data_IF_755445606937
#
_entry.id   IF_755445606937
#
_cell.length_a   1.000
_cell.length_b   1.000
_cell.length_c   1.000
_cell.angle_alpha   90.00
_cell.angle_beta   90.00
_cell.angle_gamma   90.00
#
_symmetry.space_group_name_H-M   'P 1'
#
loop_
_entity.id
_entity.type
_entity.pdbx_description
1 polymer ?
#
# COMPACT_ATOMS: atom_id res chain seq x y z
N UNK A 1 58.67 68.32 -16.77
CA UNK A 1 58.20 68.11 -18.22
C UNK A 1 56.78 67.80 -18.77
N UNK A 2 56.15 68.11 -18.52
CA UNK A 2 55.11 68.86 -19.93
C UNK A 2 54.01 67.35 -20.20
N UNK A 3 52.77 67.93 -20.23
CA UNK A 3 51.96 68.42 -20.66
C UNK A 3 50.23 68.69 -20.46
N UNK A 4 49.60 68.79 -19.97
CA UNK A 4 48.13 69.07 -20.35
C UNK A 4 47.42 68.47 -21.34
N UNK A 5 46.43 68.09 -21.10
CA UNK A 5 45.26 68.61 -22.13
C UNK A 5 44.42 67.70 -22.50
N UNK A 6 42.75 67.69 -21.38
CA UNK A 6 42.05 68.39 -21.82
C UNK A 6 41.23 68.21 -23.22
N UNK A 7 40.10 67.41 -22.61
CA UNK A 7 38.53 67.36 -23.26
C UNK A 7 37.47 67.30 -22.42
N UNK A 8 36.35 68.29 -22.68
CA UNK A 8 35.23 68.22 -21.80
C UNK A 8 34.16 67.41 -22.96
N UNK A 9 33.12 66.67 -22.47
CA UNK A 9 32.33 66.63 -23.17
C UNK A 9 31.08 66.73 -22.53
N UNK A 10 29.80 67.41 -22.94
CA UNK A 10 28.50 68.05 -22.74
C UNK A 10 27.78 66.61 -21.95
N UNK A 11 27.20 67.35 -20.89
CA UNK A 11 25.80 66.81 -20.18
C UNK A 11 24.61 66.62 -21.13
N UNK A 12 24.28 65.53 -21.08
CA UNK A 12 22.95 65.20 -21.58
C UNK A 12 22.02 64.79 -20.24
N UNK A 13 21.51 65.98 -19.65
CA UNK A 13 20.27 65.62 -18.96
C UNK A 13 19.04 65.00 -19.86
N UNK A 14 19.07 63.70 -19.71
CA UNK A 14 17.18 63.37 -19.67
C UNK A 14 16.67 62.94 -18.07
N UNK A 15 15.78 63.91 -18.35
CA UNK A 15 14.60 64.18 -17.18
C UNK A 15 13.91 62.56 -17.60
N UNK A 16 14.13 61.71 -16.46
CA UNK A 16 12.76 60.88 -16.60
C UNK A 16 11.90 61.33 -15.60
N UNK A 17 10.80 61.19 -15.80
CA UNK A 17 9.42 61.14 -14.49
C UNK A 17 9.84 60.06 -14.18
N UNK A 18 9.97 59.54 -12.66
CA UNK A 18 9.60 59.20 -12.00
C UNK A 18 8.06 58.52 -11.33
N UNK A 19 7.35 57.68 -12.53
CA UNK A 19 5.86 57.96 -11.93
C UNK A 19 6.12 56.53 -10.35
N UNK A 20 5.72 56.97 -9.06
CA UNK A 20 5.59 56.46 -8.22
C UNK A 20 4.42 55.20 -8.38
N UNK A 21 4.59 54.28 -8.95
CA UNK A 21 3.54 53.16 -9.20
C UNK A 21 3.70 52.74 -7.17
N UNK A 22 3.15 52.69 -6.53
CA UNK A 22 2.70 52.42 -5.27
C UNK A 22 2.08 51.13 -5.33
N UNK A 23 3.09 49.96 -5.39
CA UNK A 23 3.17 48.22 -5.12
C UNK A 23 2.26 48.46 -3.69
N UNK A 24 1.56 47.77 -3.56
CA UNK A 24 0.86 47.12 -2.57
C UNK A 24 1.83 45.35 -2.84
N UNK A 25 2.12 45.11 -1.64
CA UNK A 25 2.18 43.65 -2.00
C UNK A 25 1.29 42.80 -1.29
N UNK A 26 0.49 42.98 -2.43
CA UNK A 26 -0.89 41.86 -2.26
C UNK A 26 -0.16 40.71 -2.49
N UNK A 27 -0.53 39.90 -1.07
CA UNK A 27 -0.09 38.40 -0.99
C UNK A 27 -0.49 37.49 -1.66
N UNK A 28 0.08 37.08 -2.63
CA UNK A 28 -0.03 35.90 -3.78
C UNK A 28 -0.24 34.99 -3.15
N UNK A 29 -1.74 34.52 -2.79
CA UNK A 29 -2.10 33.00 -2.02
C UNK A 29 -1.26 32.24 -3.16
N UNK A 30 -0.33 31.55 -3.29
CA UNK A 30 0.09 30.36 -4.26
C UNK A 30 -0.77 29.29 -3.78
N UNK A 31 -2.12 29.53 -4.12
CA UNK A 31 -3.46 28.49 -4.20
C UNK A 31 -2.12 26.71 -4.95
N UNK A 32 -1.69 26.22 -3.90
CA UNK A 32 -1.15 24.96 -4.50
C UNK A 32 -2.72 24.37 -4.87
N UNK A 33 -2.70 24.14 -6.54
CA UNK A 33 -3.52 23.38 -7.32
C UNK A 33 -3.82 21.89 -6.02
N UNK A 34 -4.50 22.28 -5.69
CA UNK A 34 -5.07 20.43 -5.62
C UNK A 34 -5.58 20.06 -6.99
N UNK A 35 -4.29 19.18 -7.39
CA UNK A 35 -4.72 18.51 -8.32
C UNK A 35 -5.72 17.44 -8.01
N UNK A 36 -6.63 17.68 -8.20
CA UNK A 36 -7.76 16.70 -7.94
C UNK A 36 -7.65 15.47 -8.44
N UNK A 37 -7.96 14.47 -7.04
CA UNK A 37 -8.47 13.37 -7.43
C UNK A 37 -9.28 13.14 -8.41
N UNK A 38 -9.84 12.92 -9.48
CA UNK A 38 -11.37 13.26 -10.34
C UNK A 38 -12.28 12.50 -8.75
N UNK A 39 -12.93 13.14 -8.22
CA UNK A 39 -13.62 13.46 -7.87
C UNK A 39 -14.94 12.65 -8.91
N UNK A 40 -14.60 11.25 -8.80
CA UNK A 40 -16.10 10.35 -9.21
C UNK A 40 -17.21 11.03 -8.56
N UNK A 41 -17.82 11.59 -8.57
CA UNK A 41 -18.87 12.02 -7.89
C UNK A 41 -20.00 11.24 -7.75
N UNK A 42 -20.12 9.64 -7.66
CA UNK A 42 -21.21 8.52 -7.53
C UNK A 42 -20.30 8.00 -6.29
N UNK A 43 -21.21 6.85 -6.42
CA UNK A 43 -20.66 5.72 -5.39
C UNK A 43 -19.92 4.98 -6.49
N UNK A 44 -18.60 4.00 -6.64
CA UNK A 44 -18.22 2.92 -7.93
C UNK A 44 -19.14 2.12 -7.90
N UNK A 45 -19.77 2.01 -9.31
CA UNK A 45 -20.60 0.66 -9.32
C UNK A 45 -20.07 -0.94 -9.10
N UNK A 46 -20.49 -1.65 -7.94
CA UNK A 46 -19.89 -2.64 -8.33
C UNK A 46 -20.85 -3.71 -9.16
N UNK A 47 -20.21 -4.10 -10.07
CA UNK A 47 -20.71 -5.16 -11.22
C UNK A 47 -20.49 -6.78 -11.04
N UNK A 48 -20.92 -7.52 -12.21
CA UNK A 48 -20.12 -8.87 -12.28
C UNK A 48 -18.72 -8.72 -13.10
N UNK A 49 -17.88 -9.43 -13.35
CA UNK A 49 -16.45 -9.20 -13.47
C UNK A 49 -16.44 -9.38 -14.99
N UNK A 50 -15.92 -8.62 -16.06
CA UNK A 50 -16.31 -8.23 -17.71
C UNK A 50 -15.24 -9.62 -18.31
N UNK A 51 -15.84 -10.55 -18.39
CA UNK A 51 -15.58 -11.52 -19.48
C UNK A 51 -13.92 -11.95 -20.16
N UNK A 52 -13.72 -10.34 -20.28
CA UNK A 52 -12.16 -10.81 -21.27
C UNK A 52 -11.17 -10.39 -19.99
N UNK A 53 -11.47 -10.45 -18.32
CA UNK A 53 -10.88 -11.17 -17.43
C UNK A 53 -10.87 -12.11 -17.35
N UNK A 54 -11.32 -13.05 -17.56
CA UNK A 54 -11.59 -14.78 -17.85
C UNK A 54 -11.04 -14.96 -16.12
N UNK A 55 -11.95 -14.33 -14.82
CA UNK A 55 -11.48 -14.56 -13.64
C UNK A 55 -12.59 -16.10 -13.70
N UNK A 56 -12.15 -16.78 -12.43
CA UNK A 56 -12.97 -17.92 -11.96
C UNK A 56 -14.33 -17.83 -11.60
N UNK A 57 -15.41 -18.39 -12.00
CA UNK A 57 -16.68 -18.19 -11.34
C UNK A 57 -17.24 -18.01 -10.36
N UNK A 58 -16.06 -18.76 -9.23
CA UNK A 58 -16.61 -17.75 -7.78
C UNK A 58 -16.48 -16.49 -7.46
N UNK A 59 -15.99 -15.63 -8.40
CA UNK A 59 -16.08 -14.47 -8.30
C UNK A 59 -17.62 -13.83 -9.06
N UNK A 60 -18.31 -12.89 -8.12
CA UNK A 60 -19.51 -12.11 -9.15
C UNK A 60 -19.18 -10.81 -9.03
N UNK A 61 -18.47 -10.56 -8.03
CA UNK A 61 -18.33 -9.07 -7.81
C UNK A 61 -16.91 -8.54 -8.26
N UNK A 62 -17.42 -7.02 -8.77
CA UNK A 62 -16.37 -6.76 -9.85
C UNK A 62 -15.72 -4.86 -9.44
N UNK A 63 -15.17 -4.50 -9.42
CA UNK A 63 -14.71 -2.54 -9.37
C UNK A 63 -13.75 -2.77 -10.14
N UNK A 64 -13.57 -1.31 -10.99
CA UNK A 64 -12.16 -1.03 -11.60
C UNK A 64 -11.37 -0.02 -10.38
N UNK A 65 -10.47 -0.12 -9.83
CA UNK A 65 -9.59 1.46 -9.71
C UNK A 65 -8.49 1.51 -10.72
N UNK A 66 -8.94 2.40 -11.70
CA UNK A 66 -8.17 3.14 -12.73
C UNK A 66 -8.45 2.26 -13.91
N UNK A 67 -8.75 0.83 -13.61
CA UNK A 67 -8.13 -0.22 -15.17
C UNK A 67 -7.84 -1.56 -14.18
N UNK A 68 -7.44 -1.19 -12.74
CA UNK A 68 -6.46 -2.61 -11.76
C UNK A 68 -7.64 -3.08 -11.58
N UNK A 69 -8.74 -4.34 -11.73
CA UNK A 69 -9.43 -5.06 -11.52
C UNK A 69 -9.15 -5.67 -9.81
N UNK A 70 -10.35 -5.38 -9.89
CA UNK A 70 -10.23 -6.00 -7.98
C UNK A 70 -11.67 -7.42 -7.80
N UNK A 71 -11.57 -8.07 -7.65
CA UNK A 71 -12.59 -9.10 -7.62
C UNK A 71 -13.11 -9.09 -6.19
N UNK A 72 -14.38 -9.89 -6.21
CA UNK A 72 -14.86 -10.65 -4.62
C UNK A 72 -15.69 -11.97 -4.95
N UNK A 73 -16.09 -12.60 -4.09
CA UNK A 73 -17.46 -14.03 -4.20
C UNK A 73 -18.52 -12.58 -3.86
N UNK A 74 -19.61 -13.67 -3.83
CA UNK A 74 -20.95 -12.81 -3.12
C UNK A 74 -20.88 -12.48 -2.61
N UNK A 75 -19.98 -13.35 -1.14
CA UNK A 75 -20.43 -13.04 -0.04
C UNK A 75 -19.53 -11.93 0.88
N UNK A 76 -18.21 -11.15 -0.13
CA UNK A 76 -17.95 -10.39 0.65
C UNK A 76 -18.81 -9.00 0.54
N UNK A 77 -18.84 -7.95 1.11
CA UNK A 77 -19.59 -6.61 1.56
C UNK A 77 -18.98 -5.83 0.21
N UNK A 78 -19.98 -5.04 -0.90
CA UNK A 78 -19.61 -4.65 -1.60
C UNK A 78 -18.86 -3.10 -0.72
N UNK A 79 -19.06 -2.38 0.15
CA UNK A 79 -18.01 -1.44 0.56
C UNK A 79 -17.02 -1.91 0.88
N UNK A 80 -16.44 -3.28 0.94
CA UNK A 80 -14.87 -3.56 0.75
C UNK A 80 -14.49 -3.57 -0.62
N UNK A 81 -14.86 -3.88 -1.91
CA UNK A 81 -14.40 -3.50 -2.93
C UNK A 81 -14.69 -1.84 -3.18
N UNK A 82 -15.23 -1.28 -2.44
CA UNK A 82 -15.37 0.22 -2.61
C UNK A 82 -13.85 0.98 -2.22
N UNK A 83 -13.48 0.94 -0.70
CA UNK A 83 -12.70 0.71 -0.13
C UNK A 83 -11.27 0.31 -0.54
N UNK A 84 -11.35 -1.19 -1.10
CA UNK A 84 -10.10 -1.33 -1.42
C UNK A 84 -9.80 -0.58 -2.94
N UNK A 85 -10.59 -0.45 -3.88
CA UNK A 85 -10.74 0.66 -5.28
C UNK A 85 -10.05 2.17 -4.72
N UNK A 86 -10.12 2.35 -3.56
CA UNK A 86 -10.08 3.88 -3.29
C UNK A 86 -8.43 3.98 -2.84
N UNK A 87 -7.92 2.88 -2.14
CA UNK A 87 -7.14 2.86 -1.60
C UNK A 87 -5.75 2.39 -2.78
N UNK A 88 -6.44 1.74 -3.52
CA UNK A 88 -5.43 1.10 -5.04
C UNK A 88 -5.18 2.45 -5.92
N UNK A 89 -6.44 3.01 -6.12
CA UNK A 89 -6.89 4.48 -7.28
C UNK A 89 -5.14 5.22 -6.25
N UNK A 90 -5.47 5.29 -5.30
CA UNK A 90 -4.30 6.25 -4.31
C UNK A 90 -2.99 5.96 -4.54
N UNK A 91 -2.59 4.97 -4.12
CA UNK A 91 -1.59 3.96 -4.50
C UNK A 91 -0.65 4.23 -5.38
N UNK A 92 -1.42 4.34 -6.52
CA UNK A 92 -0.95 4.14 -8.02
C UNK A 92 -1.42 5.79 -8.40
N UNK A 93 -1.77 6.40 -7.72
CA UNK A 93 -2.36 8.00 -7.96
C UNK A 93 -0.71 8.66 -9.23
N UNK A 94 0.08 8.53 -8.38
CA UNK A 94 1.21 9.19 -9.22
C UNK A 94 1.84 8.53 -9.72
N UNK A 95 1.53 7.09 -10.22
CA UNK A 95 2.32 5.99 -11.22
C UNK A 95 1.30 5.09 -12.33
N UNK A 96 1.30 6.14 -13.02
CA UNK A 96 0.02 5.52 -14.00
C UNK A 96 0.87 4.34 -15.14
N UNK A 97 2.39 4.24 -15.33
CA UNK A 97 3.05 3.60 -15.68
C UNK A 97 3.34 2.06 -15.12
N UNK A 98 3.12 2.46 -13.68
CA UNK A 98 3.28 0.93 -12.67
C UNK A 98 1.25 0.62 -12.78
N UNK A 99 0.51 1.29 -13.13
CA UNK A 99 -0.69 0.65 -12.52
C UNK A 99 -0.90 -0.49 -13.84
N UNK A 100 -0.28 0.77 -15.08
CA UNK A 100 -0.24 -0.42 -16.49
C UNK A 100 0.27 -1.38 -16.68
N UNK A 101 1.20 -1.28 -16.16
CA UNK A 101 2.50 -2.46 -16.14
C UNK A 101 1.98 -3.63 -15.57
N UNK A 102 1.47 -3.46 -14.24
CA UNK A 102 0.30 -4.43 -13.25
C UNK A 102 -0.62 -5.02 -13.83
N UNK A 103 -1.52 -4.45 -14.99
CA UNK A 103 -2.82 -4.65 -15.73
C UNK A 103 -2.24 -4.91 -16.31
N UNK A 104 -1.62 -5.08 -17.25
CA UNK A 104 -0.94 -6.01 -18.73
C UNK A 104 -0.34 -7.12 -18.35
N UNK A 105 0.44 -7.28 -16.55
CA UNK A 105 1.28 -8.46 -16.52
C UNK A 105 -0.01 -9.24 -15.67
N UNK A 106 -1.35 -8.71 -15.62
CA UNK A 106 -2.33 -9.79 -15.35
C UNK A 106 -2.76 -9.81 -13.64
N UNK A 107 -2.01 -8.86 -13.19
CA UNK A 107 -2.59 -8.65 -12.04
C UNK A 107 -3.76 -8.49 -11.08
N UNK A 108 -4.26 -8.69 -10.34
CA UNK A 108 -6.08 -8.41 -9.72
C UNK A 108 -5.41 -8.66 -8.38
N UNK A 109 -6.32 -7.92 -7.61
CA UNK A 109 -7.04 -8.16 -6.11
C UNK A 109 -8.07 -9.19 -5.71
N UNK A 110 -8.02 -9.78 -4.91
CA UNK A 110 -9.11 -10.59 -4.56
C UNK A 110 -9.16 -10.51 -3.24
N UNK A 111 -10.33 -9.99 -2.92
CA UNK A 111 -10.88 -10.07 -1.54
C UNK A 111 -11.46 -11.03 -0.79
N UNK A 112 -10.85 -11.37 0.47
CA UNK A 112 -11.38 -12.40 1.03
C UNK A 112 -12.19 -11.85 1.80
N UNK A 113 -13.82 -12.72 1.69
CA UNK A 113 -14.91 -12.72 2.78
C UNK A 113 -14.51 -12.86 3.94
N UNK A 114 -14.92 -12.40 5.31
CA UNK A 114 -14.87 -12.78 6.53
C UNK A 114 -15.08 -13.95 7.11
N UNK A 115 -15.80 -14.52 6.05
CA UNK A 115 -15.93 -16.41 6.64
C UNK A 115 -15.45 -16.64 5.50
N UNK A 116 -14.43 -16.37 4.66
CA UNK A 116 -13.56 -17.13 3.25
C UNK A 116 -12.30 -17.43 3.87
N UNK A 117 -11.71 -18.12 3.34
CA UNK A 117 -9.58 -18.05 3.69
C UNK A 117 -9.17 -18.00 2.61
N UNK A 118 -7.95 -18.19 2.51
CA UNK A 118 -7.04 -17.54 1.66
C UNK A 118 -7.24 -19.47 0.62
N UNK A 119 -7.31 -20.32 0.94
CA UNK A 119 -7.59 -21.69 -0.07
C UNK A 119 -9.12 -21.74 -0.16
N UNK A 120 -9.89 -21.13 0.33
CA UNK A 120 -10.80 -20.97 -0.75
C UNK A 120 -11.10 -20.26 -2.17
N UNK A 121 -9.59 -19.52 -2.17
CA UNK A 121 -9.86 -18.36 -2.92
C UNK A 121 -8.97 -19.69 -4.40
N UNK A 122 -9.57 -19.14 -5.61
CA UNK A 122 -9.26 -20.46 -6.42
C UNK A 122 -7.45 -20.34 -7.11
N UNK A 123 -7.05 -19.00 -6.59
CA UNK A 123 -5.58 -18.40 -7.16
C UNK A 123 -4.80 -19.31 -6.53
N UNK A 124 -5.25 -19.68 -5.02
CA UNK A 124 -4.28 -20.03 -3.61
C UNK A 124 -4.64 -21.87 -3.04
N UNK A 125 -6.16 -22.23 -3.83
CA UNK A 125 -6.91 -23.48 -3.57
C UNK A 125 -6.15 -24.58 -3.49
N UNK A 126 -4.87 -24.79 -4.15
CA UNK A 126 -3.83 -25.71 -4.72
C UNK A 126 -2.35 -25.63 -3.17
N UNK A 127 -2.86 -24.78 -2.51
CA UNK A 127 -2.36 -24.37 -1.17
C UNK A 127 -2.80 -25.55 0.09
N UNK A 128 -3.72 -25.92 -0.24
CA UNK A 128 -4.34 -26.83 0.68
C UNK A 128 -3.85 -27.87 0.41
N UNK A 129 -3.29 -28.30 -0.66
CA UNK A 129 -3.41 -29.83 -1.10
C UNK A 129 -1.47 -30.04 -1.12
N UNK A 130 -0.72 -29.12 -0.70
CA UNK A 130 0.97 -28.91 -0.91
C UNK A 130 1.11 -29.10 1.01
N UNK A 131 1.73 -30.17 1.27
CA UNK A 131 2.27 -30.59 2.50
C UNK A 131 3.67 -30.09 3.03
N UNK A 132 4.45 -29.50 2.09
CA UNK A 132 5.87 -29.21 1.93
C UNK A 132 6.41 -27.59 2.24
N UNK A 133 5.24 -26.60 3.15
CA UNK A 133 6.46 -26.00 4.01
C UNK A 133 6.76 -26.00 4.89
N UNK A 134 8.07 -26.22 5.02
CA UNK A 134 9.00 -26.93 6.44
C UNK A 134 8.51 -25.48 7.78
N UNK A 135 7.82 -24.91 7.34
CA UNK A 135 7.01 -24.31 8.88
C UNK A 135 5.65 -24.85 8.85
N UNK A 136 5.59 -25.58 8.52
CA UNK A 136 4.52 -26.04 8.88
C UNK A 136 4.62 -27.26 10.35
N UNK A 137 3.30 -27.18 11.63
CA UNK A 137 3.48 -27.47 12.80
C UNK A 137 2.82 -28.84 12.64
N UNK A 138 3.57 -29.80 13.28
CA UNK A 138 2.89 -31.12 13.37
C UNK A 138 1.43 -31.48 14.03
N UNK A 139 1.00 -31.80 13.06
CA UNK A 139 -0.74 -32.58 13.21
C UNK A 139 -1.78 -30.97 12.64
N UNK A 140 -0.95 -30.13 11.86
CA UNK A 140 -1.55 -29.14 11.35
C UNK A 140 -1.95 -29.71 9.88
N UNK A 141 -2.83 -29.47 9.22
CA UNK A 141 -3.31 -29.36 7.53
C UNK A 141 -2.48 -28.65 6.83
N UNK A 142 -2.50 -28.60 5.69
CA UNK A 142 -1.76 -27.63 4.75
C UNK A 142 -2.80 -26.61 4.56
N UNK A 143 -4.00 -27.04 4.03
CA UNK A 143 -4.95 -25.58 4.25
C UNK A 143 -5.13 -25.04 5.75
N UNK A 144 -4.84 -25.67 6.67
CA UNK A 144 -5.10 -25.01 7.70
C UNK A 144 -3.83 -24.23 7.88
N UNK A 145 -2.78 -24.38 7.86
CA UNK A 145 -1.44 -23.78 8.19
C UNK A 145 -1.92 -22.69 7.25
N UNK A 146 -2.07 -22.42 5.87
CA UNK A 146 -2.68 -21.44 4.87
C UNK A 146 -3.26 -20.50 5.59
N UNK A 147 -4.73 -21.14 5.78
CA UNK A 147 -5.93 -20.39 5.87
C UNK A 147 -5.66 -19.87 7.44
N UNK A 148 -5.29 -20.06 8.70
CA UNK A 148 -4.71 -19.60 10.12
C UNK A 148 -3.47 -18.41 9.96
N UNK A 149 -2.99 -18.40 8.88
CA UNK A 149 -1.59 -17.66 9.02
C UNK A 149 -1.85 -16.45 8.29
N UNK A 150 -2.73 -15.75 7.49
CA UNK A 150 -2.74 -14.58 7.10
C UNK A 150 -4.31 -14.58 6.30
N UNK A 151 -4.81 -13.25 6.50
CA UNK A 151 -5.51 -12.92 5.99
C UNK A 151 -5.55 -11.67 4.61
N UNK A 152 -4.64 -11.78 4.23
CA UNK A 152 -3.64 -11.20 2.91
C UNK A 152 -2.74 -12.33 2.55
N UNK A 153 -2.37 -11.88 1.30
CA UNK A 153 -1.37 -12.43 0.38
C UNK A 153 -0.50 -11.36 -0.85
N UNK A 154 0.43 -11.11 -0.90
CA UNK A 154 1.27 -10.28 -1.54
C UNK A 154 1.51 -11.05 -3.08
N UNK A 155 1.77 -10.61 -3.99
CA UNK A 155 1.89 -10.73 -5.72
C UNK A 155 3.39 -11.21 -4.82
N UNK A 156 3.83 -12.17 -6.42
CA UNK A 156 5.66 -13.00 -6.24
C UNK A 156 5.68 -12.15 -7.80
N UNK A 157 6.87 -12.23 -8.20
CA UNK A 157 7.82 -12.26 -9.74
C UNK A 157 7.08 -13.46 -10.54
N UNK A 158 6.19 -14.31 -10.04
CA UNK A 158 5.42 -15.48 -10.73
C UNK A 158 3.95 -15.44 -10.54
N UNK A 159 3.46 -15.18 -9.31
CA UNK A 159 1.94 -14.95 -9.28
C UNK A 159 1.39 -13.19 -9.31
N UNK A 160 0.66 -12.98 -10.03
CA UNK A 160 0.16 -11.59 -10.10
C UNK A 160 -1.03 -10.76 -9.50
N UNK A 161 -1.29 -12.04 -8.76
CA UNK A 161 -2.33 -11.68 -7.48
C UNK A 161 -2.19 -11.62 -6.11
N UNK A 162 -2.96 -11.02 -5.24
CA UNK A 162 -3.15 -9.95 -4.21
C UNK A 162 -4.01 -10.07 -3.93
N UNK A 163 -4.25 -10.81 -2.01
CA UNK A 163 -5.67 -10.54 -1.40
C UNK A 163 -5.47 -10.11 -0.34
N UNK A 164 -6.88 -9.38 0.05
CA UNK A 164 -6.97 -9.22 1.48
C UNK A 164 -8.18 -8.92 2.82
N UNK A 165 -8.19 -9.28 3.54
CA UNK A 165 -9.73 -9.35 4.35
C UNK A 165 -10.44 -8.41 4.07
N UNK A 166 -12.25 -8.60 4.35
CA UNK A 166 -12.65 -7.53 3.99
C UNK A 166 -13.27 -6.94 5.65
N UNK A 167 -12.75 -7.83 6.57
CA UNK A 167 -13.01 -7.22 7.92
C UNK A 167 -11.81 -6.47 8.30
N UNK A 168 -10.76 -6.11 7.35
CA UNK A 168 -9.69 -5.42 7.83
C UNK A 168 -9.92 -4.03 6.95
N UNK A 169 -10.29 -4.35 5.44
CA UNK A 169 -10.69 -3.26 4.67
C UNK A 169 -12.10 -2.24 5.31
N UNK A 170 -13.02 -2.84 6.19
CA UNK A 170 -14.31 -2.40 6.94
C UNK A 170 -14.10 -2.19 8.15
N UNK A 171 -13.12 -2.62 8.77
CA UNK A 171 -12.99 -2.16 10.43
C UNK A 171 -13.34 -3.24 11.18
N UNK A 172 -14.27 -4.45 11.00
CA UNK A 172 -15.05 -5.55 11.43
C UNK A 172 -14.26 -5.79 12.96
N UNK A 173 -15.42 -5.49 14.00
CA UNK A 173 -15.35 -5.85 15.33
C UNK A 173 -14.06 -7.36 14.93
N UNK A 174 -12.95 -7.67 16.01
CA UNK A 174 -12.45 -8.55 15.46
C UNK A 174 -11.17 -8.79 14.80
N UNK A 175 -11.09 -8.05 13.96
CA UNK A 175 -9.90 -8.22 12.60
C UNK A 175 -8.71 -8.06 13.81
N UNK A 176 -7.87 -9.10 12.99
CA UNK A 176 -6.75 -9.83 13.83
C UNK A 176 -5.34 -8.68 13.73
N UNK A 177 -6.03 -7.70 12.40
CA UNK A 177 -4.66 -7.00 11.96
C UNK A 177 -5.48 -5.25 12.35
N UNK A 178 -6.44 -5.00 13.38
CA UNK A 178 -6.96 -3.60 13.16
C UNK A 178 -6.32 -2.43 13.35
N UNK A 179 -4.94 -2.93 13.70
CA UNK A 179 -3.56 -1.19 13.74
C UNK A 179 -3.46 -0.80 12.84
N UNK A 180 -3.61 -1.50 11.52
CA UNK A 180 -2.76 -1.78 10.51
C UNK A 180 -3.92 -1.87 9.18
N UNK A 181 -3.52 -1.56 7.96
CA UNK A 181 -4.35 -2.13 6.72
C UNK A 181 -3.13 -3.05 5.47
N UNK A 182 -3.74 -4.15 5.95
CA UNK A 182 -2.94 -5.56 5.06
C UNK A 182 -3.09 -5.00 4.01
N UNK A 183 -3.89 -4.30 2.90
CA UNK A 183 -3.72 -4.22 1.40
C UNK A 183 -2.86 -3.23 1.40
N UNK A 184 -2.27 -2.43 2.09
CA UNK A 184 -1.24 -1.32 1.81
C UNK A 184 0.08 -2.38 1.75
N UNK A 185 0.35 -2.83 2.81
CA UNK A 185 0.81 -4.22 3.06
C UNK A 185 1.66 -4.89 1.57
N UNK A 186 0.14 -5.83 1.10
CA UNK A 186 0.11 -6.88 0.56
C UNK A 186 0.53 -5.91 -1.13
N UNK A 187 -0.35 -5.03 -1.49
CA UNK A 187 -0.45 -4.12 -2.15
C UNK A 187 1.49 -3.77 -2.85
N UNK A 188 1.81 -3.08 -1.68
CA UNK A 188 2.94 -2.98 -1.54
C UNK A 188 4.03 -4.38 -2.47
N UNK A 189 3.94 -4.91 -1.88
CA UNK A 189 4.55 -6.43 -3.01
C UNK A 189 4.12 -6.84 -4.55
N UNK A 190 3.10 -6.59 -4.75
CA UNK A 190 2.24 -6.34 -6.09
C UNK A 190 2.90 -4.84 -6.98
N UNK A 191 2.87 -3.97 -6.19
CA UNK A 191 3.59 -2.64 -6.85
C UNK A 191 5.15 -2.87 -7.18
N UNK A 192 5.60 -3.44 -6.11
CA UNK A 192 7.30 -3.82 -6.28
C UNK A 192 7.55 -4.43 -7.20
N UNK A 193 7.22 -5.81 -7.11
CA UNK A 193 7.47 -7.37 -8.44
C UNK A 193 6.69 -7.36 -9.49
N UNK A 194 5.62 -6.57 -9.28
CA UNK A 194 5.02 -6.56 -10.92
C UNK A 194 4.67 -5.80 -11.54
N UNK A 195 5.11 -4.33 -10.58
CA UNK A 195 4.65 -2.38 -10.91
C UNK A 195 5.79 -2.12 -11.39
N UNK A 196 6.31 -2.29 -10.45
CA UNK A 196 8.25 -1.20 -10.52
C UNK A 196 9.49 -2.29 -11.14
N UNK A 197 9.12 -3.51 -10.92
CA UNK A 197 10.86 -4.13 -11.54
C UNK A 197 10.10 -4.34 -13.03
N UNK A 198 9.03 -4.08 -13.82
CA UNK A 198 8.76 -4.26 -14.93
C UNK A 198 8.87 -2.79 -15.73
N UNK A 199 8.89 -1.65 -14.99
CA UNK A 199 9.25 -0.11 -15.29
C UNK A 199 10.49 0.17 -15.15
N UNK A 200 10.88 -0.27 -13.98
CA UNK A 200 12.72 -0.24 -13.90
C UNK A 200 12.69 -1.29 -13.47
N UNK A 201 13.83 -1.94 -14.12
CA UNK A 201 14.09 -3.49 -13.41
C UNK A 201 15.29 -3.52 -12.76
N UNK A 202 16.15 -1.96 -12.33
CA UNK A 202 16.69 -1.82 -11.10
C UNK A 202 16.49 -2.05 -9.90
N UNK A 203 15.17 -1.91 -9.79
CA UNK A 203 14.18 -1.20 -8.69
C UNK A 203 14.71 -2.80 -7.57
N UNK A 204 14.48 -3.61 -7.91
CA UNK A 204 14.19 -4.47 -6.69
C UNK A 204 16.28 -5.12 -6.17
N UNK A 205 16.90 -4.78 -7.28
CA UNK A 205 18.42 -4.79 -6.66
C UNK A 205 18.65 -3.28 -5.84
N UNK A 206 17.95 -2.18 -6.31
CA UNK A 206 18.18 -0.97 -4.66
C UNK A 206 17.33 -1.39 -3.50
N UNK A 207 16.16 -2.34 -4.06
CA UNK A 207 15.42 -2.42 -2.27
C UNK A 207 16.40 -3.85 -1.50
N UNK A 208 17.05 -4.47 -2.48
CA UNK A 208 18.29 -5.03 -1.54
C UNK A 208 19.19 -4.67 -1.13
N UNK A 209 20.02 -3.52 -1.83
CA UNK A 209 21.11 -3.49 -1.61
C UNK A 209 20.81 -2.25 -0.23
N UNK A 210 19.49 -1.60 -0.25
CA UNK A 210 18.89 -1.01 0.99
C UNK A 210 18.92 -1.61 1.90
N UNK A 211 17.89 -2.70 1.99
CA UNK A 211 18.19 -4.11 2.95
C UNK A 211 19.17 -4.27 3.63
N UNK A 212 20.18 -4.72 2.76
CA UNK A 212 21.41 -5.50 3.45
C UNK A 212 22.25 -4.30 4.15
N UNK A 213 22.17 -2.68 3.35
CA UNK A 213 22.86 -1.83 4.39
C UNK A 213 21.97 -1.56 6.18
N UNK A 214 20.78 -1.45 5.38
CA UNK A 214 19.56 -1.37 7.00
C UNK A 214 20.24 -2.57 8.17
N UNK A 215 20.38 -3.65 7.66
CA UNK A 215 20.57 -5.16 8.00
C UNK A 215 22.24 -5.43 9.17
N UNK A 216 22.99 -4.29 8.05
CA UNK A 216 24.17 -4.23 8.36
C UNK A 216 24.67 -3.06 9.59
N UNK A 217 23.84 -1.78 9.40
CA UNK A 217 23.50 -0.95 10.44
C UNK A 217 22.84 -1.17 11.70
N UNK A 218 22.34 -1.97 11.68
CA UNK A 218 21.71 -3.14 12.89
C UNK A 218 20.06 -2.56 13.07
N UNK A 219 19.48 -2.24 11.50
CA UNK A 219 18.45 -1.60 11.86
C UNK A 219 17.35 -2.36 11.65
N UNK A 220 16.07 -2.30 11.87
CA UNK A 220 15.02 -3.75 11.93
C UNK A 220 14.99 -4.69 12.70
N UNK A 221 16.15 -5.17 13.61
CA UNK A 221 16.51 -6.54 14.13
C UNK A 221 15.72 -6.58 14.82
N UNK A 222 15.34 -8.18 14.62
CA UNK A 222 14.09 -9.31 15.36
C UNK A 222 13.26 -8.52 14.84
N UNK A 223 12.57 -7.84 13.73
CA UNK A 223 10.93 -6.85 13.20
C UNK A 223 11.33 -7.83 11.74
N UNK A 224 9.93 -7.70 11.44
CA UNK A 224 9.60 -8.45 10.24
C UNK A 224 9.89 -8.15 9.48
N UNK A 225 10.72 -6.21 9.24
CA UNK A 225 10.86 -5.86 8.03
C UNK A 225 12.81 -6.23 7.98
N UNK A 226 13.20 -7.22 8.70
CA UNK A 226 14.30 -8.08 8.73
C UNK A 226 14.36 -9.15 8.00
N UNK A 227 12.72 -9.94 7.90
CA UNK A 227 12.58 -10.83 6.67
C UNK A 227 13.51 -11.46 5.55
N UNK A 228 13.08 -10.31 4.72
CA UNK A 228 13.70 -10.20 3.90
C UNK A 228 13.52 -8.52 2.86
N UNK A 229 14.06 -8.65 1.75
CA UNK A 229 13.70 -7.44 1.30
C UNK A 229 12.41 -7.24 0.76
N UNK A 230 11.61 -7.87 0.27
CA UNK A 230 10.43 -7.87 -0.07
C UNK A 230 9.39 -7.14 1.27
N UNK A 231 9.88 -7.78 2.66
CA UNK A 231 9.00 -7.53 3.66
C UNK A 231 9.26 -6.03 3.88
N UNK A 232 10.60 -6.11 3.84
CA UNK A 232 11.46 -4.80 4.30
C UNK A 232 10.63 -3.36 3.26
N UNK A 233 10.76 -3.75 2.07
CA UNK A 233 9.86 -2.48 1.40
C UNK A 233 8.43 -2.66 1.64
N UNK A 234 7.77 -3.27 1.73
CA UNK A 234 6.45 -3.32 2.07
C UNK A 234 6.00 -2.81 3.80
N UNK A 235 6.86 -3.19 4.84
CA UNK A 235 6.75 -2.45 6.18
C UNK A 235 7.31 -0.87 6.14
N UNK A 236 8.25 -0.65 4.97
CA UNK A 236 8.48 1.06 4.94
C UNK A 236 7.17 1.68 4.22
N UNK A 237 6.55 0.73 3.08
CA UNK A 237 5.22 1.59 2.67
C UNK A 237 4.32 1.71 3.71
N UNK A 238 3.93 0.55 4.47
CA UNK A 238 3.08 0.96 5.71
C UNK A 238 3.47 2.01 6.45
N UNK A 239 4.83 2.25 7.10
CA UNK A 239 4.95 3.23 8.03
C UNK A 239 5.09 4.53 6.96
N UNK A 240 5.42 4.76 5.76
CA UNK A 240 5.32 6.05 4.41
C UNK A 240 4.02 6.33 4.20
N UNK A 241 2.96 5.54 4.97
CA UNK A 241 1.40 5.68 5.47
C UNK A 241 0.85 5.92 6.41
N UNK A 242 1.56 5.86 7.57
CA UNK A 242 1.18 6.17 8.62
C UNK A 242 0.42 4.96 8.96
N UNK A 243 0.96 3.73 8.46
CA UNK A 243 0.02 2.68 8.69
C UNK A 243 0.32 1.68 9.25
N UNK A 244 1.54 1.71 9.98
CA UNK A 244 2.53 0.22 10.35
C UNK A 244 1.69 0.08 11.82
N UNK A 245 1.98 -1.21 12.73
CA UNK A 245 1.80 -1.40 14.19
C UNK A 245 3.35 -0.53 14.52
N UNK A 246 2.88 -0.55 15.89
CA UNK A 246 4.38 -0.40 16.85
C UNK A 246 4.46 -1.27 17.84
N UNK A 247 5.88 -0.98 18.94
CA UNK A 247 6.02 -1.86 19.73
C UNK A 247 5.26 -2.94 19.84
N UNK A 248 5.15 -3.89 19.21
CA UNK A 248 5.14 -5.04 19.22
C UNK A 248 5.86 -6.01 18.92
N UNK A 249 5.95 -7.61 19.22
CA UNK A 249 6.69 -8.68 18.68
C UNK A 249 6.86 -8.24 17.63
N UNK A 250 6.45 -8.22 16.20
CA UNK A 250 7.13 -7.92 14.58
C UNK A 250 7.72 -6.18 14.30
N UNK A 251 6.77 -5.26 15.31
CA UNK A 251 7.25 -4.18 14.69
C UNK A 251 7.98 -3.06 15.93
N UNK A 252 8.87 -2.23 15.52
CA UNK A 252 9.32 -1.18 16.40
C UNK A 252 8.73 -0.38 16.42
N UNK A 253 9.03 0.81 16.77
CA UNK A 253 8.45 2.82 17.02
C UNK A 253 8.12 3.18 15.60
N UNK A 254 8.67 2.71 14.63
CA UNK A 254 8.70 2.81 13.52
C UNK A 254 7.05 2.88 12.60
N UNK A 255 6.43 3.81 12.56
CA UNK A 255 4.68 3.25 12.10
C UNK A 255 4.10 4.74 11.59
N UNK A 256 5.24 6.27 11.49
CA UNK A 256 4.87 7.12 10.74
C UNK A 256 5.67 7.31 9.97
N UNK A 257 5.97 8.34 8.68
CA UNK A 257 6.11 8.74 7.54
C UNK A 257 7.63 9.74 8.34
N UNK A 258 7.06 10.34 9.00
CA UNK A 258 8.67 11.08 9.55
C UNK A 258 9.91 9.91 10.28
N UNK A 259 9.26 9.41 10.70
CA UNK A 259 10.02 8.29 11.69
C UNK A 259 10.73 7.25 10.78
N UNK A 260 10.19 6.95 9.84
CA UNK A 260 10.84 6.37 8.66
C UNK A 260 12.08 7.26 8.20
N UNK A 261 11.65 8.17 7.85
CA UNK A 261 12.55 9.16 7.00
C UNK A 261 13.59 9.50 8.28
N UNK A 262 13.52 9.46 9.25
CA UNK A 262 14.39 9.69 10.28
C UNK A 262 15.44 8.06 10.81
N UNK A 263 14.48 7.34 10.73
CA UNK A 263 15.22 5.88 10.85
C UNK A 263 15.84 5.31 10.13
N UNK A 264 15.03 5.45 8.75
CA UNK A 264 15.60 4.40 7.64
C UNK A 264 15.58 5.67 6.09
N UNK A 265 16.06 6.15 5.87
CA UNK A 265 15.91 7.37 5.23
C UNK A 265 16.42 6.38 3.76
N UNK A 266 17.04 5.69 3.47
CA UNK A 266 16.85 4.91 2.06
C UNK A 266 15.70 4.41 1.94
N UNK A 267 15.27 3.49 2.80
CA UNK A 267 13.85 2.80 2.78
C UNK A 267 12.45 3.86 2.51
N UNK A 268 13.10 5.35 3.13
CA UNK A 268 12.11 6.43 2.95
C UNK A 268 12.29 6.95 1.67
N UNK A 269 13.71 7.09 0.82
CA UNK A 269 13.70 7.45 -0.49
C UNK A 269 13.05 6.44 -1.71
N UNK A 270 13.08 5.01 -1.27
CA UNK A 270 12.25 4.25 -2.35
C UNK A 270 11.20 4.56 -2.43
N UNK A 271 10.41 4.41 -1.12
CA UNK A 271 9.19 5.07 -1.01
C UNK A 271 8.91 6.14 -1.64
N UNK A 272 9.46 7.53 -1.43
CA UNK A 272 9.36 8.15 -2.05
C UNK A 272 9.60 8.40 -4.02
N UNK A 273 10.43 7.74 -4.20
CA UNK A 273 10.76 7.45 -5.45
C UNK A 273 9.39 6.50 -6.14
N UNK A 274 8.11 5.59 -5.56
CA UNK A 274 7.40 4.79 -5.86
C UNK A 274 6.02 5.81 -5.59
N UNK A 275 5.72 6.79 -4.22
CA UNK A 275 4.47 7.06 -4.10
C UNK A 275 4.83 8.32 -4.18
N UNK A 276 6.06 8.95 -4.38
CA UNK A 276 6.08 10.77 -4.31
C UNK A 276 5.42 11.38 -3.35
N UNK A 277 4.71 12.32 -3.57
CA UNK A 277 4.03 13.52 -2.89
C UNK A 277 2.83 13.03 -2.27
N UNK A 278 2.29 11.38 -2.67
CA UNK A 278 1.00 11.32 -2.78
C UNK A 278 0.70 11.20 -1.16
N UNK A 279 -0.45 12.15 -0.61
CA UNK A 279 -0.90 12.42 0.72
C UNK A 279 -1.91 11.40 1.12
N UNK A 280 -1.75 10.29 1.55
CA UNK A 280 -2.45 9.55 1.92
C UNK A 280 -1.58 9.53 3.46
N UNK A 281 -2.55 9.62 4.66
CA UNK A 281 -2.63 9.47 5.86
C UNK A 281 -3.26 8.36 5.94
N UNK A 282 -3.32 6.80 6.46
CA UNK A 282 -4.68 5.97 6.44
C UNK A 282 -5.37 6.00 7.64
N UNK A 283 -6.32 5.94 7.41
CA UNK A 283 -6.94 5.98 8.68
C UNK A 283 -8.32 5.41 8.73
N UNK A 284 -9.17 4.40 10.10
CA UNK A 284 -9.81 3.49 9.97
C UNK A 284 -10.63 3.76 9.22
N UNK A 285 -11.65 3.16 8.35
CA UNK A 285 -12.67 3.11 7.78
C UNK A 285 -14.23 3.45 8.33
N UNK A 286 -14.60 3.08 9.45
CA UNK A 286 -15.66 2.98 10.38
C UNK A 286 -15.24 4.72 10.85
N UNK A 287 -13.94 5.29 10.66
CA UNK A 287 -13.90 7.21 11.29
C UNK A 287 -14.38 8.21 10.13
N UNK A 288 -14.13 7.41 8.85
CA UNK A 288 -14.42 8.30 7.45
C UNK A 288 -15.77 7.53 6.44
N UNK A 289 -17.04 7.71 7.39
CA UNK A 289 -18.21 7.16 6.54
C UNK A 289 -18.90 8.08 5.29
N UNK A 290 -17.61 8.45 4.61
CA UNK A 290 -17.96 9.57 3.68
C UNK A 290 -17.78 8.95 1.73
N UNK A 291 -17.66 9.99 1.23
CA UNK A 291 -17.71 9.68 -0.07
C UNK A 291 -17.49 7.72 -0.63
N UNK A 292 -16.82 7.61 -1.22
CA UNK A 292 -17.16 5.79 -1.18
C UNK A 292 -17.50 4.82 -0.40
N UNK A 293 -17.37 5.15 0.80
CA UNK A 293 -18.05 4.74 2.20
C UNK A 293 -19.59 5.26 2.74
N UNK A 294 -19.87 6.04 1.74
CA UNK A 294 -21.17 6.58 2.33
C UNK A 294 -22.23 5.56 1.85
N UNK A 295 -22.87 5.62 3.01
CA UNK A 295 -24.30 4.65 3.74
C UNK A 295 -23.92 3.13 3.85
N UNK A 296 -22.48 2.99 4.20
CA UNK A 296 -21.91 1.79 5.27
C UNK A 296 -22.26 1.87 6.30
N UNK A 297 -22.80 1.16 7.19
CA UNK A 297 -23.10 0.79 8.37
C UNK A 297 -22.24 -0.06 9.45
N UNK A 298 -21.08 0.58 10.33
CA UNK A 298 -20.25 -0.42 10.80
C UNK A 298 -21.38 -1.08 11.78
N UNK A 299 -22.31 -0.46 12.42
CA UNK A 299 -23.10 -1.35 13.34
C UNK A 299 -23.88 -2.72 13.03
N UNK A 300 -23.94 -2.95 11.67
CA UNK A 300 -24.44 -3.95 11.02
C UNK A 300 -23.08 -4.56 10.66
N UNK A 301 -21.93 -4.30 10.69
CA UNK A 301 -21.41 -5.38 10.67
C UNK A 301 -21.20 -6.67 11.22
N UNK A 302 -20.69 -7.77 10.58
CA UNK A 302 -20.48 -8.74 11.16
C UNK A 302 -18.87 -8.87 12.05
N UNK A 303 -19.27 -9.77 12.86
CA UNK A 303 -17.62 -9.83 14.16
C UNK A 303 -17.05 -10.56 13.38
N UNK A 304 -16.10 -10.60 12.78
CA UNK A 304 -14.77 -11.38 12.11
C UNK A 304 -14.12 -12.61 13.74
N UNK A 305 -14.43 -13.94 13.86
CA UNK A 305 -14.28 -14.99 14.69
C UNK A 305 -13.35 -16.04 14.00
N UNK A 306 -12.04 -16.27 14.66
CA UNK A 306 -11.32 -17.05 13.81
C UNK A 306 -12.10 -18.59 14.21
N UNK A 307 -12.63 -19.40 13.46
CA UNK A 307 -13.06 -20.84 13.74
C UNK A 307 -12.06 -21.72 14.59
N UNK A 308 -12.87 -22.54 15.59
CA UNK A 308 -11.75 -22.76 16.43
C UNK A 308 -10.16 -24.18 15.75
N UNK A 309 -10.60 -24.81 14.68
CA UNK A 309 -9.87 -25.55 14.03
C UNK A 309 -8.67 -24.48 13.42
N UNK A 310 -8.57 -23.05 13.57
CA UNK A 310 -7.32 -22.28 12.53
C UNK A 310 -6.64 -21.58 14.17
N UNK A 311 -7.94 -21.38 15.17
CA UNK A 311 -7.31 -20.94 16.34
C UNK A 311 -6.21 -22.01 17.02
N UNK A 312 -6.69 -23.29 16.67
CA UNK A 312 -5.80 -24.39 17.01
C UNK A 312 -4.87 -24.68 16.32
N UNK A 313 -4.54 -24.39 15.44
CA UNK A 313 -3.50 -24.20 14.40
C UNK A 313 -2.71 -23.46 14.47
N UNK A 314 -3.15 -21.94 14.28
CA UNK A 314 -2.01 -20.59 15.11
C UNK A 314 -1.62 -21.07 16.32
N UNK A 315 -1.96 -21.94 17.61
CA UNK A 315 -1.66 -22.15 18.65
C UNK A 315 -0.44 -23.19 18.12
N UNK A 316 -0.67 -24.16 17.39
CA UNK A 316 0.51 -25.26 16.67
C UNK A 316 1.76 -24.38 16.27
N UNK A 317 1.61 -23.31 15.28
CA UNK A 317 2.05 -22.86 14.32
C UNK A 317 3.36 -21.82 15.18
N UNK A 318 2.89 -21.13 16.15
CA UNK A 318 3.32 -20.67 17.36
C UNK A 318 4.46 -21.41 18.31
N UNK A 319 4.12 -22.46 18.96
CA UNK A 319 4.72 -23.30 19.27
C UNK A 319 6.22 -24.22 19.33
N UNK A 320 5.58 -24.22 17.85
CA UNK A 320 6.44 -24.70 16.78
C UNK A 320 7.67 -23.47 16.29
N UNK A 321 7.23 -22.63 15.94
CA UNK A 321 8.27 -21.61 15.70
C UNK A 321 9.21 -20.98 17.31
N UNK A 322 8.59 -21.22 18.37
CA UNK A 322 9.18 -20.94 19.23
C UNK A 322 10.45 -22.34 19.94
N UNK A 323 9.82 -23.17 19.26
CA UNK A 323 10.47 -24.90 19.50
C UNK A 323 11.91 -24.69 18.47
N UNK A 324 12.12 -23.87 17.67
CA UNK A 324 12.82 -23.74 16.58
C UNK A 324 13.35 -22.76 17.02
N UNK A 325 13.81 -21.62 17.48
CA UNK A 325 14.39 -20.40 17.82
C UNK A 325 15.04 -20.65 19.12
N UNK A 326 14.97 -22.01 19.59
CA UNK A 326 15.92 -22.78 20.82
C UNK A 326 16.64 -23.71 20.49
#
# INVERSE_FOLDING_TARGET
MSTATGSRNLAVVCIVLWMCVCFCPGQVAVVWGQDAVPAAGGLLSITVPPAELKVPDYYSQYVSAGGYPIVASARVNPYALREAAAIVDLLLSRRPDVREAMIRGGSRLCIIGYSEYTTDLPEWKWLGDTSQDGRQAKGVTARDFWDARARGMGGSATDPYCSCGEENLLGYEGDPYRAECILIHEFAHNIHLRGMNVVDPGFDERVQSAYEQAMQAGLWKGKYASVNHHEYFAEGVQSWFDNNREDDHDHNHVNTREELQAYDPLLAELCREVFRDTQLRYTRPETRLRDHLQGYDPAEAPKFVWPERLSEAQRAIRQAAESRGR
#
